data_IF_736147884705
#
_entry.id   IF_736147884705
#
_cell.length_a   1.000
_cell.length_b   1.000
_cell.length_c   1.000
_cell.angle_alpha   90.00
_cell.angle_beta   90.00
_cell.angle_gamma   90.00
#
_symmetry.space_group_name_H-M   'P 1'
#
loop_
_entity.id
_entity.type
_entity.pdbx_description
1 polymer ?
#
# COMPACT_ATOMS: atom_id res chain seq x y z
N UNK A 1 -22.06 -1.24 -3.77
CA UNK A 1 -21.37 -2.45 -4.18
C UNK A 1 -20.17 -2.62 -3.38
N UNK A 2 -19.31 -3.23 -2.54
CA UNK A 2 -18.29 -3.66 -2.42
C UNK A 2 -17.56 -4.63 -3.50
N UNK A 3 -16.67 -4.25 -4.16
CA UNK A 3 -16.06 -4.82 -5.27
C UNK A 3 -15.19 -5.87 -4.50
N UNK A 4 -15.20 -7.07 -3.78
CA UNK A 4 -14.29 -7.93 -3.03
C UNK A 4 -13.74 -8.50 -4.38
N UNK A 5 -13.16 -8.65 -5.61
CA UNK A 5 -12.42 -8.91 -6.45
C UNK A 5 -11.68 -7.90 -6.79
N UNK A 6 -11.95 -6.32 -7.15
CA UNK A 6 -10.92 -5.62 -6.51
C UNK A 6 -10.21 -4.92 -5.56
N UNK A 7 -10.51 -5.73 -4.24
CA UNK A 7 -10.16 -5.46 -2.75
C UNK A 7 -8.78 -6.86 -3.04
N UNK A 8 -9.33 -7.97 -3.49
CA UNK A 8 -8.42 -8.74 -3.21
C UNK A 8 -7.53 -8.94 -4.26
N UNK A 9 -7.64 -8.56 -5.53
CA UNK A 9 -6.29 -8.65 -6.72
C UNK A 9 -5.74 -7.12 -6.52
N UNK A 10 -5.77 -6.74 -5.75
CA UNK A 10 -5.14 -4.99 -5.67
C UNK A 10 -4.37 -5.41 -4.08
N UNK A 11 -5.04 -6.30 -2.96
CA UNK A 11 -4.37 -6.85 -2.27
C UNK A 11 -2.97 -7.46 -2.37
N UNK A 12 -3.60 -8.80 -2.87
CA UNK A 12 -2.50 -9.97 -3.41
C UNK A 12 -1.23 -9.14 -4.33
N UNK A 13 -1.54 -8.42 -5.00
CA UNK A 13 -0.50 -7.20 -5.68
C UNK A 13 0.27 -6.15 -4.65
N UNK A 14 -0.23 -5.71 -3.81
CA UNK A 14 0.01 -4.79 -2.82
C UNK A 14 1.18 -5.70 -1.88
N UNK A 15 0.75 -6.78 -0.97
CA UNK A 15 1.56 -7.77 -0.49
C UNK A 15 2.84 -8.36 -1.02
N UNK A 16 2.96 -8.67 -2.17
CA UNK A 16 4.09 -9.12 -3.27
C UNK A 16 5.20 -8.03 -3.05
N UNK A 17 4.39 -6.44 -4.00
CA UNK A 17 5.17 -5.30 -3.64
C UNK A 17 5.82 -4.80 -2.78
N UNK A 18 5.10 -5.15 -1.43
CA UNK A 18 5.61 -4.98 -0.10
C UNK A 18 7.15 -6.08 0.12
N UNK A 19 6.63 -7.50 -0.11
CA UNK A 19 7.45 -8.30 0.47
C UNK A 19 8.97 -8.07 -0.52
N UNK A 20 8.94 -7.91 -1.80
CA UNK A 20 10.05 -7.63 -2.84
C UNK A 20 10.89 -6.59 -2.75
N UNK A 21 10.20 -5.31 -2.37
CA UNK A 21 10.74 -4.25 -1.59
C UNK A 21 11.45 -4.09 -0.44
N UNK A 22 10.67 -4.86 0.59
CA UNK A 22 11.10 -5.20 1.93
C UNK A 22 12.69 -6.01 1.80
N UNK A 23 12.75 -6.88 0.37
CA UNK A 23 13.89 -8.28 0.77
C UNK A 23 14.86 -7.46 -0.43
N UNK A 24 14.59 -6.48 -1.07
CA UNK A 24 15.46 -5.94 -1.53
C UNK A 24 16.25 -4.48 -1.28
N UNK A 25 15.75 -3.99 -0.23
CA UNK A 25 16.42 -3.19 0.93
C UNK A 25 17.00 -3.94 2.36
N UNK A 26 16.71 -5.17 2.31
CA UNK A 26 17.21 -5.71 3.74
C UNK A 26 18.61 -6.34 3.29
N UNK A 27 18.86 -6.56 2.05
CA UNK A 27 20.28 -6.74 1.40
C UNK A 27 21.11 -5.65 1.72
N UNK A 28 20.79 -4.54 1.33
CA UNK A 28 21.67 -3.38 1.69
C UNK A 28 21.86 -2.62 2.96
N UNK A 29 20.75 -2.62 4.15
CA UNK A 29 20.13 -2.01 4.96
C UNK A 29 19.29 -3.50 6.01
N UNK A 30 20.44 -4.25 6.85
CA UNK A 30 19.93 -5.21 7.57
C UNK A 30 19.82 -5.27 8.67
N UNK A 31 20.64 -3.98 9.00
CA UNK A 31 19.99 -3.32 10.67
C UNK A 31 19.35 -2.35 10.70
N UNK A 32 18.41 -1.88 9.57
CA UNK A 32 17.43 -0.59 9.65
C UNK A 32 16.25 -0.82 8.40
N UNK A 33 14.95 -0.20 9.22
CA UNK A 33 13.84 -0.96 8.88
C UNK A 33 13.82 0.06 7.24
N UNK A 34 14.33 0.26 6.75
CA UNK A 34 14.73 1.05 5.48
C UNK A 34 13.62 0.53 4.28
N UNK A 35 13.47 -0.39 4.30
CA UNK A 35 12.19 -1.09 3.19
C UNK A 35 10.68 -0.63 3.72
N UNK A 36 11.45 -0.47 5.37
CA UNK A 36 9.08 -0.59 5.79
C UNK A 36 9.36 0.56 5.95
N UNK A 37 10.13 1.63 6.04
CA UNK A 37 10.06 3.15 6.04
C UNK A 37 9.45 3.63 4.81
N UNK A 38 10.44 3.42 3.68
CA UNK A 38 10.02 3.30 2.39
C UNK A 38 8.63 2.89 2.00
N UNK A 39 8.17 1.67 1.90
CA UNK A 39 6.90 1.41 1.29
C UNK A 39 5.45 1.98 2.36
N UNK A 40 5.94 1.98 3.62
CA UNK A 40 4.78 3.24 4.61
C UNK A 40 4.96 4.49 3.66
N UNK A 41 6.32 5.19 3.89
CA UNK A 41 6.42 6.70 3.29
C UNK A 41 5.31 7.12 1.86
N UNK A 42 6.18 6.27 0.99
CA UNK A 42 5.20 6.14 -0.74
C UNK A 42 4.08 5.42 -0.34
N UNK A 43 3.33 4.55 0.14
CA UNK A 43 2.33 4.34 -0.05
C UNK A 43 1.37 5.64 0.62
N UNK A 44 1.51 5.84 1.86
CA UNK A 44 0.58 7.11 2.65
C UNK A 44 0.60 8.37 1.39
N UNK A 45 1.83 8.55 0.79
CA UNK A 45 1.84 10.08 -0.15
C UNK A 45 0.64 9.77 -1.18
N UNK A 46 1.38 8.40 -1.35
CA UNK A 46 0.04 8.21 -2.98
C UNK A 46 -1.52 8.08 -2.03
N UNK A 47 -1.89 7.18 -1.46
CA UNK A 47 -3.39 7.79 -0.77
C UNK A 47 -3.30 9.17 -0.47
N UNK A 48 -2.95 10.30 0.19
CA UNK A 48 -3.53 11.08 -0.17
C UNK A 48 -2.71 11.72 -0.91
N UNK A 49 -2.35 11.57 -2.32
CA UNK A 49 -3.14 12.09 -3.61
C UNK A 49 -4.51 11.34 -4.31
N UNK A 50 -4.33 10.37 -4.04
CA UNK A 50 -5.77 10.15 -4.81
C UNK A 50 -6.74 10.30 -3.92
N UNK A 51 -6.72 10.21 -2.54
CA UNK A 51 -7.75 10.62 -1.70
C UNK A 51 -8.25 12.22 -2.00
N UNK A 52 -7.50 13.00 -1.92
CA UNK A 52 -7.71 14.35 -2.32
C UNK A 52 -8.33 14.53 -3.72
N UNK A 53 -7.94 13.65 -4.91
CA UNK A 53 -8.35 14.22 -6.16
C UNK A 53 -9.70 13.34 -6.39
N UNK A 54 -10.26 12.75 -5.35
CA UNK A 54 -11.48 11.88 -5.36
C UNK A 54 -12.41 12.26 -4.49
N UNK A 55 -11.90 13.32 -3.51
CA UNK A 55 -13.15 14.10 -2.54
C UNK A 55 -14.46 14.17 -3.16
N UNK A 56 -14.55 14.49 -4.64
CA UNK A 56 -15.72 15.24 -5.34
C UNK A 56 -16.43 14.52 -6.64
N UNK A 57 -15.45 12.96 -6.53
CA UNK A 57 -16.10 11.72 -7.71
C UNK A 57 -16.77 11.15 -7.15
N UNK A 58 -17.83 10.88 -7.58
CA UNK A 58 -19.07 9.99 -6.96
C UNK A 58 -18.98 8.72 -7.79
N UNK A 59 -19.94 8.09 -8.21
CA UNK A 59 -19.82 6.46 -8.16
C UNK A 59 -18.81 5.54 -9.00
N UNK A 60 -18.22 6.57 -10.15
CA UNK A 60 -17.02 6.37 -10.99
C UNK A 60 -15.58 6.07 -10.31
N UNK A 61 -15.74 6.39 -8.71
CA UNK A 61 -14.79 6.33 -7.73
C UNK A 61 -14.46 4.64 -7.53
N UNK A 62 -15.27 3.72 -7.71
CA UNK A 62 -15.19 2.07 -6.92
C UNK A 62 -13.98 1.92 -7.72
N UNK A 63 -13.72 1.66 -8.78
CA UNK A 63 -12.35 0.91 -8.87
C UNK A 63 -11.09 0.89 -8.28
N UNK A 64 -10.79 2.61 -8.09
CA UNK A 64 -9.63 3.16 -7.51
C UNK A 64 -9.49 3.82 -6.11
N UNK A 65 -10.97 3.72 -5.64
CA UNK A 65 -10.98 3.45 -4.00
C UNK A 65 -10.98 1.71 -3.16
N UNK A 66 -11.27 0.94 -3.79
CA UNK A 66 -11.07 -0.64 -3.99
C UNK A 66 -10.15 -1.35 -4.08
N UNK A 67 -9.73 -0.88 -5.62
CA UNK A 67 -8.18 -1.80 -5.98
C UNK A 67 -7.19 -0.92 -5.68
N UNK A 68 -6.92 0.31 -6.23
CA UNK A 68 -5.90 1.04 -5.71
C UNK A 68 -5.42 1.28 -4.24
N UNK A 69 -6.68 2.09 -3.73
CA UNK A 69 -6.09 2.48 -2.23
C UNK A 69 -6.32 1.22 -1.27
N UNK A 70 -7.41 1.01 -0.95
CA UNK A 70 -7.68 -0.50 -0.49
C UNK A 70 -6.99 -1.59 -0.55
N UNK A 71 -6.79 -1.81 -1.60
CA UNK A 71 -6.32 -3.31 -2.14
C UNK A 71 -4.65 -3.21 -1.79
N UNK A 72 -3.87 -2.36 -2.94
CA UNK A 72 -3.00 -2.12 -3.26
C UNK A 72 -2.02 -1.61 -2.74
N UNK A 73 -2.49 -0.08 -2.04
CA UNK A 73 -1.67 0.59 -1.52
C UNK A 73 -2.55 0.38 0.24
N UNK A 74 -3.04 -0.42 0.37
CA UNK A 74 -3.85 -0.48 1.68
C UNK A 74 -2.78 -1.97 2.20
N UNK A 75 -2.23 -2.83 1.45
CA UNK A 75 -1.49 -4.37 1.39
C UNK A 75 -0.10 -3.89 1.35
N UNK A 76 0.49 -3.07 0.68
CA UNK A 76 1.76 -2.20 0.61
C UNK A 76 2.66 -1.74 1.68
N UNK A 77 1.21 -0.93 2.29
CA UNK A 77 1.78 -0.20 3.97
C UNK A 77 1.52 -1.26 4.66
N UNK A 78 2.45 -1.36 6.32
CA UNK A 78 2.17 -2.04 7.20
C UNK A 78 2.59 -1.49 8.14
N UNK A 79 1.66 -1.32 9.06
CA UNK A 79 2.00 -1.04 10.42
C UNK A 79 2.66 -2.00 11.41
N UNK A 80 2.08 -3.37 11.28
CA UNK A 80 2.85 -4.48 12.32
C UNK A 80 4.22 -4.55 12.17
N UNK A 81 4.40 -4.41 10.60
CA UNK A 81 6.11 -4.50 10.36
C UNK A 81 6.95 -3.57 10.73
N UNK A 82 6.35 -2.53 10.96
CA UNK A 82 7.28 -0.84 11.32
C UNK A 82 7.08 -1.36 12.97
N UNK A 83 6.45 -1.67 13.50
CA UNK A 83 6.29 -1.73 15.02
C UNK A 83 6.76 -2.77 15.35
N UNK A 84 7.26 -4.41 14.70
CA UNK A 84 8.34 -4.93 15.04
C UNK A 84 10.08 -5.36 15.04
N UNK A 85 10.04 -4.12 13.82
CA UNK A 85 11.44 -3.32 13.30
C UNK A 85 11.98 -2.61 14.02
N UNK A 86 10.84 -1.43 14.65
CA UNK A 86 11.18 -0.27 15.57
C UNK A 86 11.84 -0.69 16.99
#
# INVERSE_FOLDING_TARGET
MINLFYVASGGSLGAVLRYLTSNFYRFYFPNFPFGTLFINFLGSFLIGILASNLENQGTSYAFIKYFLIIGILGSFTTFSTFSLES
#
